data_IF_405194128314
#
_entry.id   IF_405194128314
#
_cell.length_a   1.000
_cell.length_b   1.000
_cell.length_c   1.000
_cell.angle_alpha   90.00
_cell.angle_beta   90.00
_cell.angle_gamma   90.00
#
_symmetry.space_group_name_H-M   'P 1'
#
loop_
_entity.id
_entity.type
_entity.pdbx_description
1 polymer ?
#
# COMPACT_ATOMS: atom_id res chain seq x y z
N UNK A 1 7.52 -3.85 23.51
CA UNK A 1 7.40 -2.53 23.35
C UNK A 1 5.55 -2.50 23.69
N UNK A 2 4.98 -1.70 24.68
CA UNK A 2 3.67 -1.95 25.06
C UNK A 2 2.53 -1.18 23.81
N UNK A 3 1.55 -2.30 22.69
CA UNK A 3 0.98 -1.42 22.26
C UNK A 3 0.11 -0.36 22.89
N UNK A 4 0.18 0.85 22.40
CA UNK A 4 -0.45 2.11 22.82
C UNK A 4 -2.05 2.12 22.75
N UNK A 5 -2.71 2.43 23.78
CA UNK A 5 -4.00 2.15 23.80
C UNK A 5 -5.17 2.27 23.12
N UNK A 6 -4.95 3.23 22.30
CA UNK A 6 -5.18 3.82 20.83
C UNK A 6 -5.21 2.98 19.78
N UNK A 7 -3.98 2.21 19.58
CA UNK A 7 -3.72 0.92 18.31
C UNK A 7 -4.25 -0.57 18.88
N UNK A 8 -4.21 -0.65 19.98
CA UNK A 8 -5.16 -1.62 21.02
C UNK A 8 -6.60 -1.97 20.65
N UNK A 9 -7.15 -0.24 20.85
CA UNK A 9 -8.61 -0.43 20.38
C UNK A 9 -8.67 -0.54 18.58
N UNK A 10 -7.81 -0.01 18.14
CA UNK A 10 -7.77 -0.44 16.55
C UNK A 10 -7.76 -1.63 15.81
N UNK A 11 -7.26 -2.62 16.70
CA UNK A 11 -6.40 -3.70 16.48
C UNK A 11 -8.10 -4.76 16.92
N UNK A 12 -8.42 -4.60 17.89
CA UNK A 12 -9.60 -4.93 18.05
C UNK A 12 -10.80 -5.07 17.81
N UNK A 13 -11.16 -3.98 17.07
CA UNK A 13 -12.30 -4.10 16.27
C UNK A 13 -11.71 -4.41 14.99
N UNK A 14 -10.67 -4.78 14.23
CA UNK A 14 -10.46 -5.19 13.19
C UNK A 14 -10.54 -6.55 13.27
N UNK A 15 -9.75 -6.87 14.61
CA UNK A 15 -10.21 -8.37 14.95
C UNK A 15 -11.16 -8.78 15.11
N UNK A 16 -12.08 -8.01 16.06
CA UNK A 16 -13.87 -8.35 16.15
C UNK A 16 -14.45 -8.22 14.75
N UNK A 17 -14.06 -7.30 14.23
CA UNK A 17 -14.64 -7.44 12.55
C UNK A 17 -14.36 -8.66 11.80
N UNK A 18 -13.01 -9.57 11.99
CA UNK A 18 -12.79 -10.15 11.40
C UNK A 18 -13.19 -11.48 11.97
N UNK A 19 -13.24 -11.54 12.87
CA UNK A 19 -14.35 -13.03 13.79
C UNK A 19 -15.48 -13.11 13.44
N UNK A 20 -16.42 -11.88 13.33
CA UNK A 20 -17.37 -11.79 13.00
C UNK A 20 -17.71 -12.09 12.03
N UNK A 21 -17.17 -11.95 10.73
CA UNK A 21 -17.30 -12.44 9.43
C UNK A 21 -16.55 -13.94 9.03
N UNK A 22 -15.85 -14.73 9.87
CA UNK A 22 -15.53 -15.95 10.08
C UNK A 22 -16.16 -16.73 10.59
N UNK A 23 -17.52 -16.22 11.64
CA UNK A 23 -18.13 -16.83 12.40
C UNK A 23 -19.21 -17.14 12.03
N UNK A 24 -20.03 -15.81 11.41
CA UNK A 24 -21.24 -15.19 10.53
C UNK A 24 -21.28 -16.45 9.39
N UNK A 25 -20.19 -16.58 8.58
CA UNK A 25 -20.27 -17.29 7.60
C UNK A 25 -20.66 -18.72 7.61
N UNK A 26 -19.99 -19.53 9.09
CA UNK A 26 -20.45 -20.75 9.61
C UNK A 26 -21.66 -21.02 10.34
N UNK A 27 -22.25 -20.00 11.17
CA UNK A 27 -23.42 -19.80 11.56
C UNK A 27 -24.61 -19.80 10.48
N UNK A 28 -24.50 -19.29 9.44
CA UNK A 28 -25.69 -19.22 8.74
C UNK A 28 -26.08 -20.57 7.60
N UNK A 29 -25.05 -21.23 7.88
CA UNK A 29 -24.92 -22.87 7.49
C UNK A 29 -25.39 -23.40 8.18
N UNK A 30 -25.64 -23.71 9.88
CA UNK A 30 -25.82 -24.52 10.74
C UNK A 30 -27.50 -23.96 11.41
N UNK A 31 -27.95 -23.08 11.23
CA UNK A 31 -29.39 -22.88 11.83
C UNK A 31 -30.58 -22.24 10.40
N UNK A 32 -31.13 -23.43 10.23
CA UNK A 32 -32.45 -23.40 10.07
C UNK A 32 -32.98 -23.43 8.90
N UNK A 33 -33.14 -24.02 7.75
CA UNK A 33 -34.05 -23.52 6.40
C UNK A 33 -35.45 -23.01 7.24
N UNK A 34 -36.05 -22.10 6.53
CA UNK A 34 -37.17 -21.50 6.82
C UNK A 34 -37.67 -19.77 6.99
N UNK A 35 -36.77 -18.96 6.67
CA UNK A 35 -36.66 -17.90 6.79
C UNK A 35 -35.66 -17.00 5.52
N UNK A 36 -35.76 -17.80 4.67
CA UNK A 36 -34.57 -17.17 3.38
C UNK A 36 -34.73 -15.91 3.03
N UNK A 37 -36.13 -15.04 3.05
CA UNK A 37 -36.16 -13.86 2.70
C UNK A 37 -35.85 -12.72 3.51
N UNK A 38 -35.34 -12.93 4.88
CA UNK A 38 -34.91 -12.00 5.93
C UNK A 38 -33.19 -12.24 5.99
N UNK A 39 -32.90 -13.28 5.56
CA UNK A 39 -31.66 -13.86 5.46
C UNK A 39 -30.78 -13.31 4.53
N UNK A 40 -31.73 -13.52 3.53
CA UNK A 40 -31.29 -12.52 2.10
C UNK A 40 -31.60 -11.25 1.99
N UNK A 41 -32.09 -10.30 3.04
CA UNK A 41 -32.42 -9.49 3.01
C UNK A 41 -30.97 -8.25 3.92
N UNK A 42 -30.80 -9.63 4.78
CA UNK A 42 -29.31 -9.04 5.58
C UNK A 42 -28.90 -9.25 5.12
N UNK A 43 -28.08 -10.14 4.00
CA UNK A 43 -27.04 -10.15 3.64
C UNK A 43 -26.86 -9.04 2.64
N UNK A 44 -27.92 -8.91 1.57
CA UNK A 44 -27.68 -7.87 0.89
C UNK A 44 -28.06 -6.31 1.54
N UNK A 45 -28.09 -6.52 2.55
CA UNK A 45 -27.26 -5.26 3.16
C UNK A 45 -26.43 -4.83 4.06
N UNK A 46 -25.90 -5.86 4.41
CA UNK A 46 -24.30 -6.29 4.76
C UNK A 46 -23.25 -5.78 3.61
N UNK A 47 -23.81 -6.73 1.99
CA UNK A 47 -23.29 -6.40 0.94
C UNK A 47 -23.21 -4.86 0.61
N UNK A 48 -24.06 -4.07 0.76
CA UNK A 48 -24.62 -2.71 0.23
C UNK A 48 -23.52 -1.58 1.06
N UNK A 49 -23.49 -2.29 2.78
CA UNK A 49 -22.96 -1.18 3.52
C UNK A 49 -20.99 -1.63 3.83
N UNK A 50 -21.03 -2.94 3.20
CA UNK A 50 -19.41 -2.87 2.71
C UNK A 50 -19.35 -2.16 1.51
N UNK A 51 -20.19 -2.44 0.45
CA UNK A 51 -19.78 -1.65 -1.31
C UNK A 51 -19.68 -0.11 -0.92
N UNK A 52 -20.70 0.34 -0.15
CA UNK A 52 -20.14 1.38 0.43
C UNK A 52 -19.34 2.27 1.14
N UNK A 53 -18.51 1.47 2.19
CA UNK A 53 -17.62 1.37 2.99
C UNK A 53 -16.43 1.92 1.96
N UNK A 54 -15.79 0.71 0.94
CA UNK A 54 -15.58 0.38 0.25
C UNK A 54 -15.40 1.83 -0.61
N UNK A 55 -16.33 1.97 -1.51
CA UNK A 55 -16.52 3.13 -2.43
C UNK A 55 -15.66 4.46 -1.84
N UNK A 56 -15.87 4.88 -0.54
CA UNK A 56 -16.04 5.60 0.48
C UNK A 56 -14.56 5.74 0.24
N UNK A 57 -13.80 4.57 1.01
CA UNK A 57 -12.24 4.51 0.99
C UNK A 57 -11.70 5.01 -0.30
N UNK A 58 -12.24 4.22 -0.82
CA UNK A 58 -11.80 4.57 -2.46
C UNK A 58 -11.59 5.98 -3.09
N UNK A 59 -12.30 6.67 -3.00
CA UNK A 59 -13.12 7.94 -3.10
C UNK A 59 -11.59 8.81 -2.46
N UNK A 60 -11.71 8.56 -1.17
CA UNK A 60 -10.57 9.41 -0.09
C UNK A 60 -8.90 8.86 -0.58
N UNK A 61 -8.98 7.71 -0.90
CA UNK A 61 -7.43 7.16 -1.43
C UNK A 61 -7.16 8.02 -2.74
N UNK A 62 -8.77 7.88 -3.51
CA UNK A 62 -7.90 8.55 -5.18
C UNK A 62 -7.84 10.12 -4.73
N UNK A 63 -8.64 10.72 -3.84
CA UNK A 63 -8.41 11.89 -3.76
C UNK A 63 -7.30 13.07 -2.86
N UNK A 64 -6.69 11.84 -2.03
CA UNK A 64 -5.42 11.83 -1.47
C UNK A 64 -4.25 11.60 -2.92
N UNK A 65 -4.05 10.45 -3.53
CA UNK A 65 -3.59 10.36 -4.48
C UNK A 65 -3.57 11.66 -5.87
N UNK A 66 -4.38 11.79 -5.92
CA UNK A 66 -4.48 12.86 -6.84
C UNK A 66 -3.83 13.86 -6.67
N UNK A 67 -4.00 14.63 -5.01
CA UNK A 67 -3.36 15.72 -4.32
C UNK A 67 -1.73 15.53 -4.27
N UNK A 68 -1.35 13.78 -4.30
CA UNK A 68 0.43 13.72 -3.99
C UNK A 68 0.54 13.80 -5.42
N UNK A 69 0.21 13.54 -6.88
CA UNK A 69 0.01 13.45 -7.67
C UNK A 69 0.59 14.80 -8.46
N UNK A 70 -0.31 15.94 -7.86
CA UNK A 70 -0.16 17.23 -8.40
C UNK A 70 0.99 17.71 -7.80
N UNK A 71 1.33 17.49 -6.38
CA UNK A 71 2.28 18.21 -5.98
C UNK A 71 3.96 17.66 -6.00
N UNK A 72 3.94 16.20 -6.87
CA UNK A 72 5.38 15.68 -6.69
C UNK A 72 5.76 15.10 -8.24
N UNK A 73 4.44 14.66 -9.03
CA UNK A 73 4.71 14.31 -10.01
C UNK A 73 6.03 15.29 -11.47
N UNK A 74 5.20 16.52 -11.31
CA UNK A 74 6.60 17.39 -11.94
C UNK A 74 7.34 16.74 -11.60
N UNK A 75 8.23 16.73 -10.85
CA UNK A 75 9.55 16.89 -9.90
C UNK A 75 9.78 15.03 -10.06
N UNK A 76 9.04 14.14 -9.80
CA UNK A 76 9.29 13.44 -9.76
C UNK A 76 9.73 12.23 -11.27
N UNK A 77 8.56 13.13 -12.55
CA UNK A 77 8.60 12.50 -14.05
C UNK A 77 10.56 13.21 -14.29
N UNK A 78 10.89 13.75 -13.77
CA UNK A 78 11.64 14.25 -14.51
C UNK A 78 13.04 13.00 -14.25
N UNK A 79 12.83 11.97 -13.39
CA UNK A 79 13.78 11.40 -12.78
C UNK A 79 13.61 10.19 -14.25
N UNK A 80 12.80 10.21 -14.53
CA UNK A 80 12.22 8.88 -15.76
C UNK A 80 13.48 8.99 -16.83
N UNK A 81 14.11 10.15 -17.20
CA UNK A 81 14.77 10.35 -18.11
C UNK A 81 16.69 9.54 -17.69
N UNK A 82 16.35 9.31 -16.50
CA UNK A 82 17.11 8.56 -16.07
C UNK A 82 17.74 6.98 -16.34
N UNK A 83 16.17 6.51 -16.50
CA UNK A 83 15.99 4.93 -17.05
C UNK A 83 16.83 4.51 -18.46
N UNK A 84 18.07 4.07 -17.99
CA UNK A 84 19.06 3.61 -18.81
C UNK A 84 19.63 2.18 -18.75
N UNK A 85 20.16 1.61 -19.68
CA UNK A 85 20.73 0.15 -19.96
C UNK A 85 22.09 0.23 -19.31
N UNK A 86 22.54 -0.45 -18.40
CA UNK A 86 23.89 -0.67 -17.81
C UNK A 86 24.06 -2.19 -17.73
N UNK A 87 25.68 -1.89 -17.72
CA UNK A 87 25.93 -3.61 -17.62
C UNK A 87 25.99 -4.44 -16.22
N UNK A 88 25.21 -5.68 -16.22
CA UNK A 88 24.48 -6.45 -15.61
C UNK A 88 25.96 -7.07 -14.83
N UNK A 89 27.01 -7.46 -15.79
CA UNK A 89 28.24 -7.55 -14.68
C UNK A 89 29.13 -6.73 -13.94
N UNK A 90 29.12 -5.60 -14.62
CA UNK A 90 29.22 -4.35 -13.41
C UNK A 90 29.16 -4.20 -12.05
N UNK A 91 27.49 -4.28 -11.91
CA UNK A 91 26.79 -4.66 -10.35
C UNK A 91 27.20 -5.64 -9.14
N UNK A 92 28.22 -4.81 -8.68
CA UNK A 92 28.96 -6.11 -7.56
C UNK A 92 28.53 -5.80 -5.97
N UNK A 93 27.84 -4.74 -5.92
CA UNK A 93 27.23 -4.12 -4.45
C UNK A 93 25.94 -3.58 -4.69
N UNK A 94 25.23 -2.82 -4.07
CA UNK A 94 24.47 -1.97 -4.03
C UNK A 94 24.74 -1.01 -3.77
N UNK A 95 24.26 0.36 -4.45
CA UNK A 95 24.71 1.70 -4.73
C UNK A 95 23.59 2.34 -4.02
N UNK A 96 23.66 3.62 -3.11
CA UNK A 96 22.64 4.95 -3.44
C UNK A 96 23.58 5.92 -3.75
N UNK A 97 22.16 6.66 -4.05
CA UNK A 97 22.77 8.00 -4.71
C UNK A 97 21.66 9.26 -4.20
N UNK A 98 21.99 10.26 -3.76
CA UNK A 98 20.88 11.45 -3.47
C UNK A 98 20.99 12.22 -4.54
N UNK A 99 20.01 12.43 -5.52
CA UNK A 99 20.02 13.15 -6.70
C UNK A 99 19.05 14.66 -5.86
N UNK A 100 18.22 14.83 -4.80
CA UNK A 100 18.15 15.84 -4.62
C UNK A 100 17.32 15.52 -2.87
N UNK A 101 18.57 16.00 -1.77
CA UNK A 101 18.84 15.77 -0.32
C UNK A 101 17.41 16.27 -0.26
N UNK A 102 16.58 15.33 0.99
CA UNK A 102 14.91 15.68 1.76
C UNK A 102 15.28 16.81 2.53
N UNK A 103 14.51 17.20 3.25
CA UNK A 103 14.73 18.09 4.63
C UNK A 103 14.08 16.85 6.03
N UNK A 104 14.17 16.06 5.63
CA UNK A 104 13.11 15.27 6.24
C UNK A 104 13.84 14.10 7.57
N UNK A 105 13.29 13.40 8.30
CA UNK A 105 13.96 13.06 9.04
C UNK A 105 14.57 11.67 8.29
N UNK A 106 15.99 11.37 9.22
CA UNK A 106 16.00 10.39 7.99
C UNK A 106 15.72 8.63 8.66
N UNK A 107 15.34 8.28 7.59
CA UNK A 107 14.86 6.95 7.32
C UNK A 107 15.48 5.78 8.33
N UNK A 108 14.68 5.07 9.31
CA UNK A 108 15.28 3.82 9.47
C UNK A 108 14.34 2.90 10.12
N UNK A 109 14.46 1.51 10.42
CA UNK A 109 14.21 0.52 9.97
C UNK A 109 13.09 0.20 10.39
N UNK A 110 12.26 0.90 11.11
CA UNK A 110 10.65 1.38 11.65
C UNK A 110 10.33 2.39 11.55
N UNK A 111 10.61 2.93 10.00
CA UNK A 111 10.09 4.12 9.85
C UNK A 111 9.09 3.75 8.81
N UNK A 112 7.34 4.47 9.27
CA UNK A 112 6.58 4.36 7.87
C UNK A 112 6.79 5.54 7.08
N UNK A 113 6.70 5.09 5.73
CA UNK A 113 6.89 5.75 4.69
C UNK A 113 6.13 5.49 3.77
N UNK A 114 5.64 6.00 2.86
CA UNK A 114 5.21 6.13 1.56
C UNK A 114 6.27 6.36 0.15
N UNK A 115 6.71 5.63 -0.85
CA UNK A 115 7.35 6.10 -1.29
C UNK A 115 6.57 5.87 -3.56
N UNK A 116 6.88 6.17 -4.14
CA UNK A 116 7.09 6.31 -5.45
C UNK A 116 8.21 6.22 -5.99
N UNK A 117 8.63 5.04 -6.95
CA UNK A 117 9.53 4.40 -7.07
C UNK A 117 9.23 4.46 -9.21
N UNK A 118 10.42 3.89 -9.92
CA UNK A 118 11.08 3.69 -10.96
C UNK A 118 11.83 2.70 -11.15
N UNK A 119 11.36 1.32 -10.92
CA UNK A 119 11.97 0.06 -11.38
C UNK A 119 12.74 -0.61 -13.06
N UNK A 120 13.84 -0.63 -12.83
CA UNK A 120 14.12 -0.65 -14.64
C UNK A 120 15.15 -2.19 -14.38
N UNK A 121 15.20 -2.85 -15.32
CA UNK A 121 16.50 -3.94 -15.37
C UNK A 121 17.80 -3.67 -16.09
N UNK A 122 18.63 -4.33 -16.22
CA UNK A 122 20.20 -3.71 -17.26
C UNK A 122 20.17 -3.86 -18.50
N UNK A 123 18.54 -3.82 -19.00
CA UNK A 123 18.56 -3.27 -20.61
C UNK A 123 17.59 -2.14 -20.31
N UNK A 124 17.54 -1.29 -19.53
CA UNK A 124 16.88 -0.02 -19.47
C UNK A 124 15.27 -0.42 -19.26
N UNK A 125 14.79 -1.42 -19.34
CA UNK A 125 13.38 -2.24 -19.65
C UNK A 125 12.85 -1.83 -18.18
N UNK A 126 11.77 -1.21 -18.27
CA UNK A 126 11.38 -0.88 -16.97
C UNK A 126 9.95 -1.97 -16.77
N UNK A 127 10.72 -3.05 -15.49
CA UNK A 127 9.26 -3.67 -15.16
C UNK A 127 8.36 -2.96 -14.26
N UNK A 128 8.58 -2.07 -13.66
CA UNK A 128 7.41 -1.60 -12.92
C UNK A 128 7.39 -0.44 -12.53
N UNK A 129 6.75 0.63 -12.31
CA UNK A 129 6.46 1.93 -11.85
C UNK A 129 5.62 2.81 -11.40
N UNK A 130 5.83 3.57 -10.63
CA UNK A 130 4.54 4.66 -10.03
C UNK A 130 4.00 5.23 -10.49
N UNK A 131 4.80 6.23 -12.33
CA UNK A 131 3.87 6.65 -13.23
C UNK A 131 3.22 5.94 -13.47
N UNK A 132 1.63 6.24 -14.33
CA UNK A 132 0.89 6.04 -14.86
C UNK A 132 -0.37 6.95 -15.44
N UNK A 133 -0.40 7.20 -16.97
CA UNK A 133 -1.36 8.17 -18.04
C UNK A 133 -1.08 9.95 -17.38
N UNK A 134 0.53 9.93 -16.88
CA UNK A 134 0.70 11.59 -16.68
C UNK A 134 0.22 11.82 -15.24
N UNK A 135 0.24 11.09 -14.27
CA UNK A 135 0.20 11.14 -12.94
C UNK A 135 0.92 9.75 -12.21
N UNK A 136 0.93 10.54 -11.05
CA UNK A 136 1.03 9.01 -9.92
C UNK A 136 0.13 8.71 -9.47
N UNK A 137 0.40 7.08 -9.55
CA UNK A 137 0.03 6.12 -8.82
C UNK A 137 -0.17 6.71 -7.35
N UNK A 138 -1.59 5.70 -6.69
CA UNK A 138 -1.23 5.79 -5.05
C UNK A 138 0.11 4.79 -4.34
N UNK A 139 0.81 5.83 -3.57
CA UNK A 139 1.71 5.29 -3.31
C UNK A 139 2.50 3.96 -2.65
N UNK A 140 2.81 3.42 -2.80
CA UNK A 140 3.47 2.32 -2.12
C UNK A 140 4.04 2.76 -0.37
N UNK A 141 2.66 2.22 0.61
CA UNK A 141 2.97 2.14 2.25
C UNK A 141 4.16 1.20 2.79
N UNK A 142 5.02 1.86 3.34
CA UNK A 142 6.01 0.54 3.95
C UNK A 142 5.80 1.16 5.38
N UNK A 143 6.05 0.01 6.31
CA UNK A 143 5.42 0.23 7.98
C UNK A 143 7.14 -0.02 8.67
N UNK A 144 8.03 0.32 7.92
CA UNK A 144 9.66 0.17 8.30
C UNK A 144 10.33 -0.77 6.94
N UNK A 145 11.13 -0.43 6.35
CA UNK A 145 12.24 -1.45 5.57
C UNK A 145 12.22 -2.47 5.79
N UNK A 146 12.59 -2.99 7.26
CA UNK A 146 12.66 -4.00 8.04
C UNK A 146 11.47 -5.11 7.40
N UNK A 147 10.19 -4.03 8.18
CA UNK A 147 9.03 -5.12 8.65
C UNK A 147 8.49 -5.12 6.96
N UNK A 148 8.32 -4.24 5.66
CA UNK A 148 7.93 -4.48 4.75
C UNK A 148 8.58 -6.00 4.06
N UNK A 149 7.43 -6.45 3.22
CA UNK A 149 7.89 -7.29 2.08
C UNK A 149 8.46 -6.97 0.93
N UNK A 150 9.82 -6.30 1.22
CA UNK A 150 10.69 -5.76 0.06
C UNK A 150 11.69 -6.94 -0.39
N UNK A 151 12.28 -6.89 -1.36
CA UNK A 151 13.69 -7.05 -1.69
C UNK A 151 14.50 -6.85 -0.96
N UNK A 152 15.57 -7.53 -0.34
CA UNK A 152 16.99 -6.86 0.33
C UNK A 152 17.59 -5.88 0.15
N UNK A 153 17.58 -5.35 -1.29
CA UNK A 153 18.73 -4.24 -1.57
C UNK A 153 17.28 -2.93 -0.98
N UNK A 154 16.47 -2.80 -1.18
CA UNK A 154 15.08 -1.62 -0.68
C UNK A 154 15.67 -1.96 0.59
N UNK A 155 15.46 -2.94 1.68
CA UNK A 155 15.61 -2.75 3.04
C UNK A 155 16.87 -2.00 2.87
N UNK A 156 18.25 -2.28 2.62
CA UNK A 156 19.68 -1.52 3.03
C UNK A 156 19.42 -0.51 2.09
N UNK A 157 18.97 0.30 0.68
CA UNK A 157 18.86 1.50 -0.11
C UNK A 157 18.59 2.61 0.62
N UNK A 158 17.26 2.03 1.38
CA UNK A 158 16.23 3.19 1.42
C UNK A 158 16.94 3.78 3.39
N UNK A 159 17.88 3.11 4.17
CA UNK A 159 18.21 3.65 5.18
C UNK A 159 20.15 4.19 5.06
#
# INVERSE_FOLDING_TARGET
MATTKGQRIGIWVIAGMMFLGTVGGFVAMMVAPGNEAKDQAAFKKAQDEYTKATDERKKKVEAQSNELSQKYYGKFSEFSSRVSAFEAGDVKELVKEDLVEGEGAEVKDDTKLAVYYIGWNAKGEIFDQSIADGKLKAPLNMDGPANTAVIQGWKEGLI
#
